data_IF_647524653698
#
_entry.id   IF_647524653698
#
_cell.length_a   1.000
_cell.length_b   1.000
_cell.length_c   1.000
_cell.angle_alpha   90.00
_cell.angle_beta   90.00
_cell.angle_gamma   90.00
#
_symmetry.space_group_name_H-M   'P 1'
#
loop_
_entity.id
_entity.type
_entity.pdbx_description
1 polymer ?
#
# COMPACT_ATOMS: atom_id res chain seq x y z
N UNK A 1 2.88 19.02 -26.75
CA UNK A 1 3.24 17.83 -25.52
C UNK A 1 4.52 18.20 -25.64
N UNK A 2 4.82 18.58 -24.43
CA UNK A 2 6.63 18.81 -23.98
C UNK A 2 7.16 17.32 -24.17
N UNK A 3 7.98 16.72 -24.91
CA UNK A 3 8.86 15.50 -24.75
C UNK A 3 9.81 15.75 -23.50
N UNK A 4 9.44 15.59 -22.36
CA UNK A 4 10.26 14.80 -21.13
C UNK A 4 11.15 13.93 -21.67
N UNK A 5 12.23 13.67 -21.19
CA UNK A 5 13.51 13.13 -21.57
C UNK A 5 13.13 12.50 -20.43
N UNK A 6 13.19 10.96 -20.66
CA UNK A 6 12.40 9.81 -20.16
C UNK A 6 14.14 8.92 -19.61
N UNK A 7 14.82 8.86 -18.20
CA UNK A 7 15.72 8.68 -18.02
C UNK A 7 15.05 7.01 -17.31
N UNK A 8 15.71 6.32 -17.27
CA UNK A 8 16.09 4.82 -16.84
C UNK A 8 16.40 4.97 -14.92
N UNK A 9 14.99 5.52 -14.06
CA UNK A 9 14.88 5.50 -12.72
C UNK A 9 14.28 4.40 -12.03
N UNK A 10 15.46 4.11 -11.33
CA UNK A 10 14.56 3.04 -9.93
C UNK A 10 12.96 3.68 -9.43
N UNK A 11 11.86 2.88 -8.62
CA UNK A 11 11.22 3.27 -8.33
C UNK A 11 11.26 4.22 -6.91
N UNK A 12 12.25 4.01 -6.46
CA UNK A 12 12.20 4.86 -5.50
C UNK A 12 12.76 6.86 -5.71
N UNK A 13 12.64 6.75 -6.66
CA UNK A 13 12.87 7.83 -7.53
C UNK A 13 11.72 8.88 -8.64
N UNK A 14 10.91 7.90 -8.47
CA UNK A 14 9.74 8.31 -9.53
C UNK A 14 9.13 9.74 -8.50
N UNK A 15 8.47 10.42 -9.34
CA UNK A 15 7.66 11.36 -9.30
C UNK A 15 6.73 12.04 -9.82
N UNK A 16 5.99 13.03 -9.20
CA UNK A 16 4.75 13.36 -10.48
C UNK A 16 5.23 13.58 -12.19
N UNK A 17 6.68 13.92 -12.18
CA UNK A 17 6.56 14.07 -13.57
C UNK A 17 6.83 12.72 -14.26
N UNK A 18 7.48 11.61 -13.96
CA UNK A 18 7.30 10.54 -14.49
C UNK A 18 6.09 10.23 -14.69
N UNK A 19 4.48 10.08 -13.64
CA UNK A 19 3.56 9.74 -13.51
C UNK A 19 2.74 10.76 -14.87
N UNK A 20 3.02 11.94 -15.13
CA UNK A 20 2.59 12.58 -16.16
C UNK A 20 3.37 12.03 -17.57
N UNK A 21 4.34 12.08 -17.34
CA UNK A 21 5.10 11.15 -18.93
C UNK A 21 4.73 10.04 -19.04
N UNK A 22 4.04 8.95 -18.18
CA UNK A 22 3.57 7.47 -18.66
C UNK A 22 1.75 7.78 -18.82
N UNK A 23 1.64 9.06 -18.64
CA UNK A 23 -0.09 9.56 -18.70
C UNK A 23 -0.99 8.44 -17.87
N UNK A 24 -0.06 8.63 -16.44
CA UNK A 24 -1.34 7.88 -15.36
C UNK A 24 -1.16 8.86 -14.57
N UNK A 25 -2.77 9.07 -14.22
CA UNK A 25 -3.41 10.03 -13.25
C UNK A 25 -4.06 9.22 -12.12
N UNK A 26 -4.40 10.03 -10.90
CA UNK A 26 -4.70 9.39 -10.14
C UNK A 26 -6.30 10.05 -9.79
N UNK A 27 -7.15 8.69 -9.76
CA UNK A 27 -8.54 9.18 -8.89
C UNK A 27 -8.48 9.10 -7.57
N UNK A 28 -9.16 10.35 -6.66
CA UNK A 28 -9.92 9.97 -5.83
C UNK A 28 -11.02 8.98 -5.75
N UNK A 29 -11.70 8.27 -4.61
CA UNK A 29 -13.27 7.47 -4.71
C UNK A 29 -13.23 7.20 -3.19
N UNK A 30 -14.93 8.03 -2.91
CA UNK A 30 -15.81 7.40 -2.01
C UNK A 30 -15.59 5.85 -1.64
N UNK A 31 -15.81 5.62 -0.62
CA UNK A 31 -15.37 3.94 0.32
C UNK A 31 -16.36 3.21 -0.98
N UNK A 32 -17.97 3.70 -1.14
CA UNK A 32 -18.80 2.79 -2.03
C UNK A 32 -18.65 2.77 -3.12
N UNK A 33 -17.71 3.58 -3.84
CA UNK A 33 -17.15 3.81 -5.46
C UNK A 33 -16.24 3.04 -5.63
N UNK A 34 -15.12 2.86 -4.67
CA UNK A 34 -13.82 2.26 -4.63
C UNK A 34 -14.21 0.91 -4.36
N UNK A 35 -15.08 0.14 -3.37
CA UNK A 35 -15.00 -0.82 -2.34
C UNK A 35 -16.21 -1.78 -3.44
N UNK A 36 -16.96 -0.71 -4.16
CA UNK A 36 -18.25 -1.33 -4.80
C UNK A 36 -19.37 -2.01 -3.64
N UNK A 37 -19.23 -1.42 -2.49
CA UNK A 37 -20.35 -1.69 -1.75
C UNK A 37 -20.67 -0.36 -1.14
N UNK A 38 -22.19 -0.31 -0.91
CA UNK A 38 -23.02 0.68 -0.66
C UNK A 38 -22.26 1.15 1.17
N UNK A 39 -22.27 -0.12 1.75
CA UNK A 39 -21.96 0.13 3.49
C UNK A 39 -20.62 -0.35 3.90
N UNK A 40 -19.57 0.25 4.46
CA UNK A 40 -18.56 -1.22 4.83
C UNK A 40 -18.92 -2.48 5.93
N UNK A 41 -18.78 -3.26 5.74
CA UNK A 41 -18.98 -4.21 6.58
C UNK A 41 -18.50 -4.20 8.01
N UNK A 42 -19.19 -4.40 8.81
CA UNK A 42 -17.95 -4.88 10.19
C UNK A 42 -16.62 -5.38 10.20
N UNK A 43 -15.90 -5.17 10.58
CA UNK A 43 -14.64 -5.53 10.97
C UNK A 43 -14.77 -6.95 11.24
N UNK A 44 -13.68 -7.76 10.23
CA UNK A 44 -13.63 -9.09 10.55
C UNK A 44 -12.30 -9.56 11.50
N UNK A 45 -12.36 -8.67 13.21
CA UNK A 45 -11.11 -9.21 13.76
C UNK A 45 -11.57 -9.34 15.43
N UNK A 46 -11.55 -9.92 16.51
CA UNK A 46 -11.84 -9.82 17.37
C UNK A 46 -12.43 -8.41 18.04
N UNK A 47 -13.27 -9.24 18.84
CA UNK A 47 -14.19 -7.77 19.28
C UNK A 47 -12.80 -6.64 20.30
N UNK A 48 -12.02 -7.68 21.45
CA UNK A 48 -11.14 -6.99 21.89
C UNK A 48 -10.31 -5.62 21.61
N UNK A 49 -9.68 -5.87 19.79
CA UNK A 49 -9.40 -4.77 19.34
C UNK A 49 -10.25 -3.84 18.81
N UNK A 50 -11.33 -3.89 18.79
CA UNK A 50 -12.23 -2.96 18.96
C UNK A 50 -12.79 -2.13 20.12
N UNK A 51 -12.66 -2.56 21.21
CA UNK A 51 -13.38 -2.08 22.34
C UNK A 51 -12.44 -1.81 23.58
N UNK A 52 -10.58 -2.52 23.19
CA UNK A 52 -9.56 -2.46 24.20
C UNK A 52 -8.43 -1.09 23.59
N UNK A 53 -8.20 0.22 24.37
CA UNK A 53 -7.73 1.27 23.71
C UNK A 53 -6.22 1.13 23.56
N UNK A 54 -5.57 -0.08 25.34
CA UNK A 54 -4.06 0.29 25.16
C UNK A 54 -3.88 -1.55 25.20
N UNK A 55 -2.73 -2.04 24.83
CA UNK A 55 -2.20 -3.41 24.41
C UNK A 55 -2.27 -4.41 25.79
N UNK A 56 -2.03 -3.29 27.00
CA UNK A 56 -1.81 -4.31 28.17
C UNK A 56 -3.62 -4.35 28.84
N UNK A 57 -4.36 -3.96 27.67
CA UNK A 57 -5.95 -4.56 28.35
C UNK A 57 -6.47 -5.80 27.58
N UNK A 58 -5.57 -6.07 26.73
CA UNK A 58 -5.68 -7.64 25.74
C UNK A 58 -5.59 -8.62 26.36
N UNK A 59 -6.26 -9.59 26.12
CA UNK A 59 -6.19 -11.10 26.64
C UNK A 59 -5.49 -12.09 25.45
N UNK A 60 -5.76 -11.81 24.39
CA UNK A 60 -5.02 -12.50 23.93
C UNK A 60 -3.87 -12.02 23.31
N UNK A 61 -3.07 -12.83 23.13
CA UNK A 61 -1.52 -12.42 22.84
C UNK A 61 -1.20 -12.28 21.57
N UNK A 62 -1.37 -12.64 20.24
CA UNK A 62 -2.12 -12.15 18.90
C UNK A 62 -2.04 -10.35 18.88
N UNK A 63 -3.49 -9.95 19.40
CA UNK A 63 -4.04 -8.76 19.47
C UNK A 63 -3.16 -7.90 20.10
N UNK A 64 -2.36 -8.44 21.68
CA UNK A 64 -1.64 -7.87 22.38
C UNK A 64 -0.58 -7.27 21.66
N UNK A 65 0.10 -8.41 20.88
CA UNK A 65 1.34 -7.78 19.86
C UNK A 65 1.39 -6.79 18.76
N UNK A 66 -0.33 -6.99 17.84
CA UNK A 66 -0.38 -6.37 16.86
C UNK A 66 -0.76 -4.65 17.61
N UNK A 67 -1.09 -4.61 18.74
CA UNK A 67 -1.14 -3.07 18.91
C UNK A 67 0.07 -2.78 19.95
N UNK A 68 0.84 -3.49 20.67
CA UNK A 68 1.86 -3.05 20.37
C UNK A 68 3.00 -2.48 19.63
N UNK A 69 2.74 -3.08 18.39
CA UNK A 69 3.40 -2.57 17.06
C UNK A 69 2.68 -2.11 16.68
N UNK A 70 1.42 -1.69 16.87
CA UNK A 70 0.89 0.01 16.03
C UNK A 70 1.25 0.82 16.92
N UNK A 71 1.36 0.54 18.30
CA UNK A 71 1.80 1.90 18.96
C UNK A 71 3.51 2.18 18.87
N UNK A 72 4.14 0.99 18.48
CA UNK A 72 5.24 1.63 17.94
C UNK A 72 5.90 1.95 16.78
N UNK A 73 4.57 1.60 16.32
CA UNK A 73 4.82 2.16 14.48
C UNK A 73 4.45 3.69 14.37
N UNK A 74 3.20 3.99 15.28
CA UNK A 74 2.92 5.58 15.36
C UNK A 74 3.48 6.28 16.51
N UNK A 75 5.03 5.64 17.34
CA UNK A 75 5.62 6.55 18.06
C UNK A 75 6.64 7.51 17.27
N UNK A 76 7.21 7.08 16.10
CA UNK A 76 7.96 7.73 15.21
C UNK A 76 8.18 9.03 15.12
N UNK A 77 6.33 9.47 15.16
CA UNK A 77 5.92 10.62 14.88
C UNK A 77 6.26 12.02 15.66
N UNK A 78 6.82 11.17 17.03
CA UNK A 78 6.85 11.95 18.07
C UNK A 78 8.23 12.18 18.50
N UNK A 79 9.02 11.51 18.00
CA UNK A 79 10.75 11.30 19.12
C UNK A 79 11.51 11.41 17.71
N UNK A 80 10.92 11.45 16.46
CA UNK A 80 11.43 11.76 15.26
C UNK A 80 13.25 10.44 15.01
N UNK A 81 13.10 9.57 15.63
CA UNK A 81 13.61 8.44 15.12
C UNK A 81 12.87 7.19 15.23
N UNK A 82 12.24 7.13 13.61
CA UNK A 82 11.69 6.19 13.32
C UNK A 82 12.30 5.05 13.05
N UNK A 83 12.41 4.43 13.85
CA UNK A 83 12.62 2.94 13.58
C UNK A 83 12.09 1.98 12.19
N UNK A 84 12.17 2.41 11.09
CA UNK A 84 11.27 2.31 10.01
C UNK A 84 10.88 0.49 10.09
N UNK A 85 11.80 -0.04 10.52
CA UNK A 85 11.42 -1.61 10.93
C UNK A 85 9.76 -1.81 11.77
N UNK A 86 9.78 -0.92 12.66
CA UNK A 86 8.43 -0.85 13.33
C UNK A 86 7.21 -0.92 12.30
N UNK A 87 7.14 -0.08 12.05
CA UNK A 87 6.12 0.19 10.56
C UNK A 87 6.06 -1.15 9.70
N UNK A 88 6.99 -1.74 9.53
CA UNK A 88 6.78 -3.03 8.16
C UNK A 88 6.44 -3.96 9.39
N UNK A 89 7.14 -4.23 10.61
CA UNK A 89 6.72 -4.71 11.36
C UNK A 89 4.96 -5.15 12.03
N UNK A 90 4.68 -3.87 12.06
CA UNK A 90 3.14 -3.53 12.09
C UNK A 90 1.99 -4.24 11.25
N UNK A 91 2.94 -3.60 9.58
CA UNK A 91 2.13 -4.50 8.77
C UNK A 91 1.78 -5.51 8.63
N UNK A 92 3.01 -6.51 8.72
CA UNK A 92 3.07 -7.79 8.93
C UNK A 92 2.16 -8.60 9.55
N UNK A 93 2.26 -8.01 10.77
CA UNK A 93 1.63 -8.89 12.14
C UNK A 93 0.10 -8.48 11.32
N UNK A 94 -0.69 -7.28 10.86
CA UNK A 94 -2.26 -6.63 10.51
C UNK A 94 -2.33 -7.24 9.12
N UNK A 95 -1.78 -7.89 8.03
CA UNK A 95 -1.97 -8.55 7.31
C UNK A 95 -2.06 -10.05 7.81
N UNK A 96 -1.40 -10.58 8.61
CA UNK A 96 -1.21 -11.84 8.87
C UNK A 96 -2.72 -12.36 9.89
N UNK A 97 -3.10 -11.10 10.62
CA UNK A 97 -4.28 -11.04 11.70
C UNK A 97 -5.44 -11.17 10.65
N UNK A 98 -5.36 -10.01 9.47
CA UNK A 98 -6.43 -10.14 8.32
C UNK A 98 -6.73 -11.25 7.81
N UNK A 99 -5.93 -12.11 7.33
CA UNK A 99 -5.81 -13.33 6.69
C UNK A 99 -5.89 -12.70 5.34
N UNK A 100 -4.82 -12.35 5.00
CA UNK A 100 -4.00 -11.51 3.56
C UNK A 100 -2.91 -12.70 3.07
N UNK A 101 -2.52 -13.45 4.20
CA UNK A 101 -1.28 -14.56 4.16
C UNK A 101 -1.78 -15.54 4.31
N UNK A 102 -2.76 -16.30 4.47
CA UNK A 102 -3.08 -17.18 4.49
C UNK A 102 -2.01 -18.95 3.88
N UNK A 103 -1.91 -19.89 4.35
CA UNK A 103 -1.20 -20.68 3.45
C UNK A 103 -1.83 -20.67 2.21
N UNK A 104 -0.69 -21.00 0.91
CA UNK A 104 0.24 -21.27 1.08
C UNK A 104 0.67 -19.55 1.09
N UNK A 105 0.24 -18.29 0.78
CA UNK A 105 0.42 -17.34 0.90
C UNK A 105 1.71 -16.55 1.72
N UNK A 106 2.65 -15.55 1.54
CA UNK A 106 3.63 -15.16 2.90
C UNK A 106 3.42 -13.67 2.48
N UNK A 107 3.41 -13.19 4.15
CA UNK A 107 4.08 -12.13 3.96
C UNK A 107 5.43 -11.52 3.89
N UNK A 108 6.62 -10.76 2.71
CA UNK A 108 7.71 -10.52 2.79
C UNK A 108 7.83 -9.23 2.79
N UNK A 109 8.87 -8.84 3.66
CA UNK A 109 9.28 -7.41 3.73
C UNK A 109 10.72 -7.28 2.94
N UNK A 110 10.87 -5.69 2.31
CA UNK A 110 11.55 -5.20 1.64
C UNK A 110 12.36 -5.94 0.41
N UNK A 111 11.11 -6.55 0.14
CA UNK A 111 11.69 -7.20 -1.28
C UNK A 111 12.05 -6.56 -2.87
N UNK A 112 12.97 -6.87 -3.20
CA UNK A 112 13.84 -5.71 -4.65
C UNK A 112 12.88 -6.91 -6.09
N UNK A 113 12.49 -5.99 -6.37
CA UNK A 113 11.87 -6.80 -7.64
C UNK A 113 12.53 -5.63 -9.34
N UNK A 114 12.73 -6.32 -10.16
CA UNK A 114 13.43 -5.96 -10.83
C UNK A 114 12.64 -5.97 -11.95
N UNK A 115 12.59 -3.84 -12.35
CA UNK A 115 12.07 -3.19 -13.08
C UNK A 115 12.49 -2.96 -14.46
N UNK A 116 12.38 -3.20 -15.09
CA UNK A 116 12.39 -2.92 -16.62
C UNK A 116 12.17 -1.42 -16.93
N UNK A 117 13.06 -0.45 -17.58
CA UNK A 117 12.66 0.73 -17.56
C UNK A 117 13.64 1.39 -18.56
N UNK A 118 13.09 2.15 -20.18
CA UNK A 118 14.06 2.40 -20.82
C UNK A 118 14.65 1.80 -21.20
N UNK A 119 14.66 -0.08 -21.44
CA UNK A 119 15.78 -0.63 -21.96
C UNK A 119 16.69 -1.11 -20.93
N UNK A 120 16.36 -0.84 -19.89
CA UNK A 120 17.83 -0.91 -18.85
C UNK A 120 16.91 -1.74 -17.41
N UNK A 121 17.75 -2.26 -16.83
CA UNK A 121 17.03 -2.86 -15.63
C UNK A 121 17.58 -2.03 -14.42
N UNK A 122 16.65 -1.77 -13.73
CA UNK A 122 16.32 -0.89 -12.47
C UNK A 122 15.34 -1.63 -11.80
N UNK A 123 15.31 -0.95 -10.18
CA UNK A 123 14.96 -1.94 -8.89
C UNK A 123 13.71 -0.96 -8.46
N UNK A 124 12.54 -1.84 -8.02
CA UNK A 124 11.57 -1.33 -7.48
C UNK A 124 11.58 -2.05 -6.09
N UNK A 125 11.44 -1.18 -4.82
CA UNK A 125 11.60 -2.02 -3.46
C UNK A 125 10.46 -1.76 -2.76
N UNK A 126 9.53 -2.97 -2.57
CA UNK A 126 8.63 -2.79 -1.67
C UNK A 126 8.48 -3.16 -0.30
N UNK A 127 8.05 -1.60 1.06
CA UNK A 127 8.50 -2.26 2.12
C UNK A 127 7.80 -3.38 2.74
N UNK A 128 6.75 -3.86 2.29
CA UNK A 128 5.56 -5.11 2.89
C UNK A 128 5.01 -5.39 1.11
N UNK A 129 4.95 -6.88 1.18
CA UNK A 129 4.23 -7.78 0.29
C UNK A 129 3.79 -8.72 0.65
N UNK A 130 2.67 -9.47 0.08
CA UNK A 130 2.02 -10.46 0.00
C UNK A 130 2.49 -11.53 -1.47
N UNK A 131 3.06 -12.52 -0.95
CA UNK A 131 3.75 -13.41 -2.23
C UNK A 131 2.81 -15.00 -2.14
N UNK A 132 2.33 -15.27 -3.18
CA UNK A 132 2.31 -16.76 -3.35
C UNK A 132 3.20 -17.63 -4.36
N UNK A 133 3.82 -18.93 -4.01
CA UNK A 133 4.77 -19.03 -4.82
C UNK A 133 5.89 -18.04 -5.20
N UNK A 134 5.73 -17.47 -6.45
CA UNK A 134 6.66 -16.55 -7.35
C UNK A 134 5.70 -15.39 -7.71
N UNK A 135 4.24 -15.48 -6.87
CA UNK A 135 4.33 -13.99 -7.91
C UNK A 135 3.66 -13.01 -6.81
N UNK A 136 3.97 -12.41 -7.01
CA UNK A 136 3.38 -10.55 -5.90
C UNK A 136 2.12 -10.75 -6.17
N UNK A 137 1.06 -10.11 -5.27
CA UNK A 137 0.04 -10.18 -5.19
C UNK A 137 -0.52 -8.93 -4.50
N UNK A 138 0.33 -8.52 -3.36
CA UNK A 138 -0.53 -6.81 -2.85
C UNK A 138 1.12 -6.77 -2.43
N UNK A 139 1.02 -4.97 -2.54
CA UNK A 139 2.28 -4.23 -2.12
C UNK A 139 1.69 -3.16 -1.30
N UNK A 140 2.95 -3.04 -0.46
CA UNK A 140 2.57 -1.98 0.57
C UNK A 140 3.87 -1.05 0.91
N UNK A 141 3.65 0.01 0.73
CA UNK A 141 4.60 0.98 1.24
C UNK A 141 4.84 1.96 2.21
N UNK A 142 5.31 1.97 2.78
CA UNK A 142 5.54 2.72 4.47
C UNK A 142 5.35 4.26 3.66
N UNK A 143 4.49 5.36 4.42
CA UNK A 143 4.85 6.37 4.06
C UNK A 143 5.77 7.12 4.92
N UNK A 144 7.23 7.63 3.88
CA UNK A 144 8.20 7.94 4.35
C UNK A 144 7.88 9.67 4.39
N UNK A 145 7.00 10.47 4.62
CA UNK A 145 6.77 11.89 4.59
C UNK A 145 6.78 12.16 5.88
N UNK A 146 7.22 11.22 6.82
CA UNK A 146 8.11 11.68 7.71
C UNK A 146 9.80 11.79 8.10
N UNK A 147 10.00 11.28 6.85
CA UNK A 147 11.24 11.56 6.68
C UNK A 147 11.48 12.39 5.25
N UNK A 148 11.15 12.32 4.70
CA UNK A 148 10.82 12.89 2.98
C UNK A 148 9.81 13.61 2.60
N UNK A 149 9.64 15.12 2.85
CA UNK A 149 8.55 15.71 2.39
C UNK A 149 8.27 15.38 0.79
N UNK A 150 7.90 14.35 0.37
CA UNK A 150 7.61 13.47 -0.52
C UNK A 150 6.83 12.93 -0.95
N UNK A 151 5.04 13.01 -1.39
CA UNK A 151 3.93 12.05 -1.84
C UNK A 151 4.50 10.59 -2.35
N UNK A 152 4.18 9.96 -1.53
CA UNK A 152 4.41 8.25 -1.52
C UNK A 152 4.11 7.61 -3.03
N UNK A 153 2.70 8.03 -3.23
CA UNK A 153 1.84 7.45 -4.44
C UNK A 153 2.78 7.43 -5.54
N UNK A 154 3.70 8.19 -6.21
CA UNK A 154 4.13 7.86 -7.46
C UNK A 154 5.68 6.80 -7.58
N UNK A 155 5.92 6.44 -6.14
CA UNK A 155 6.56 4.90 -5.77
C UNK A 155 6.46 3.87 -6.03
N UNK A 156 4.76 3.74 -5.32
CA UNK A 156 4.20 2.36 -5.88
C UNK A 156 3.48 2.05 -6.88
N UNK A 157 3.60 3.64 -8.19
CA UNK A 157 3.43 2.82 -9.04
C UNK A 157 4.70 2.00 -9.98
N UNK A 158 5.80 2.73 -10.21
CA UNK A 158 6.75 1.64 -10.62
C UNK A 158 6.84 0.48 -9.89
N UNK A 159 6.59 0.22 -8.94
CA UNK A 159 6.72 -1.43 -8.21
C UNK A 159 5.37 -1.96 -8.88
N UNK A 160 4.02 -1.22 -8.41
CA UNK A 160 3.05 -2.35 -9.29
C UNK A 160 3.86 -2.82 -10.58
N UNK A 161 4.41 -1.76 -11.63
CA UNK A 161 4.78 -2.42 -12.87
C UNK A 161 5.66 -3.34 -12.76
N UNK A 162 6.83 -3.28 -11.64
CA UNK A 162 7.71 -4.22 -11.81
C UNK A 162 7.06 -5.66 -11.21
N UNK A 163 6.33 -5.36 -10.60
CA UNK A 163 5.56 -6.71 -10.16
C UNK A 163 4.33 -7.29 -11.21
N UNK A 164 3.96 -6.38 -12.36
CA UNK A 164 3.49 -7.20 -13.55
C UNK A 164 4.56 -7.92 -14.47
N UNK A 165 5.91 -6.92 -14.61
CA UNK A 165 6.56 -7.63 -15.16
C UNK A 165 7.27 -8.82 -14.62
N UNK A 166 7.40 -8.92 -13.62
CA UNK A 166 7.76 -10.04 -12.97
C UNK A 166 6.78 -11.31 -13.16
N UNK A 167 5.76 -11.40 -12.33
CA UNK A 167 4.79 -11.88 -12.45
C UNK A 167 4.25 -12.46 -13.70
N UNK A 168 4.88 -13.46 -14.50
CA UNK A 168 4.78 -13.99 -15.62
C UNK A 168 3.42 -14.78 -16.51
N UNK A 169 3.22 -15.10 -15.45
CA UNK A 169 1.63 -16.07 -15.44
C UNK A 169 0.07 -14.66 -15.24
N UNK A 170 0.66 -13.64 -15.25
CA UNK A 170 -0.56 -13.02 -14.05
C UNK A 170 -0.77 -11.69 -15.17
N UNK A 171 -0.22 -11.55 -16.65
CA UNK A 171 -0.49 -10.57 -17.30
C UNK A 171 -1.95 -9.93 -17.36
N UNK A 172 -2.83 -10.28 -16.35
CA UNK A 172 -4.16 -10.00 -16.40
C UNK A 172 -4.83 -9.67 -15.38
N UNK A 173 -3.85 -9.36 -14.14
CA UNK A 173 -4.15 -9.09 -13.24
C UNK A 173 -3.91 -7.24 -12.63
N UNK A 174 -4.76 -7.11 -11.54
CA UNK A 174 -4.42 -5.46 -11.18
C UNK A 174 -3.75 -5.54 -9.55
N UNK A 175 -2.73 -4.80 -10.11
CA UNK A 175 -2.14 -4.61 -9.01
C UNK A 175 -2.62 -4.05 -7.91
N UNK A 176 -2.50 -4.49 -6.27
CA UNK A 176 -3.34 -3.82 -5.53
C UNK A 176 -1.99 -3.19 -4.70
N UNK A 177 -2.58 -1.92 -3.94
CA UNK A 177 -1.16 -1.16 -2.84
C UNK A 177 -1.79 -1.06 -1.55
N UNK A 178 -1.77 -0.72 -0.78
CA UNK A 178 -1.51 0.30 0.67
C UNK A 178 -0.68 1.08 0.81
N UNK A 179 -0.49 2.13 1.18
CA UNK A 179 0.41 3.19 2.17
C UNK A 179 -0.27 3.51 3.36
N UNK A 180 1.03 3.37 4.35
CA UNK A 180 0.83 3.30 5.54
C UNK A 180 -0.60 2.12 6.06
N UNK A 181 -0.11 1.72 7.32
CA UNK A 181 -1.02 0.33 7.70
C UNK A 181 -2.19 0.74 8.90
N UNK A 182 -1.71 2.32 9.49
CA UNK A 182 -1.98 3.30 10.79
C UNK A 182 -3.03 3.96 10.36
N UNK A 183 -2.88 4.96 8.92
CA UNK A 183 -3.82 5.44 8.00
C UNK A 183 -3.83 4.91 6.64
N UNK A 184 -4.53 4.17 6.36
CA UNK A 184 -4.28 3.46 4.50
C UNK A 184 -4.44 4.52 4.06
N UNK A 185 -3.81 4.46 2.81
CA UNK A 185 -4.30 5.06 1.59
C UNK A 185 -4.81 3.61 0.72
N UNK A 186 -5.80 3.35 0.12
CA UNK A 186 -5.79 1.91 -0.78
C UNK A 186 -5.64 2.37 -2.39
N UNK A 187 -5.05 1.74 -3.04
CA UNK A 187 -4.77 1.85 -4.62
C UNK A 187 -5.27 0.57 -5.41
N UNK A 188 -6.01 0.99 -6.60
CA UNK A 188 -6.23 0.08 -7.27
C UNK A 188 -5.20 0.24 -8.72
N UNK A 189 -4.47 0.18 -8.77
CA UNK A 189 -3.42 0.00 -10.02
C UNK A 189 -3.47 -0.65 -11.40
N UNK A 190 -4.42 -0.39 -12.54
CA UNK A 190 -4.44 -1.14 -13.61
C UNK A 190 -3.33 -0.96 -14.44
N UNK A 191 -2.58 -1.92 -14.37
CA UNK A 191 -1.59 -2.26 -15.31
C UNK A 191 -1.80 -2.83 -16.58
N UNK A 192 -1.67 -2.28 -17.47
CA UNK A 192 -2.39 -3.16 -18.40
C UNK A 192 -0.21 -3.61 -19.12
N UNK A 193 -0.22 -4.38 -20.30
CA UNK A 193 0.56 -4.75 -21.19
C UNK A 193 1.26 -3.42 -21.78
N UNK A 194 0.32 -2.65 -22.26
CA UNK A 194 0.92 -1.31 -22.63
C UNK A 194 1.39 -0.51 -21.94
N UNK A 195 1.16 -0.46 -21.18
CA UNK A 195 1.75 -0.02 -19.94
C UNK A 195 3.04 -0.05 -19.61
N UNK A 196 3.47 -1.55 -19.23
CA UNK A 196 4.41 -2.05 -18.99
C UNK A 196 5.45 -2.03 -20.38
N UNK A 197 5.15 -2.19 -20.90
CA UNK A 197 5.77 -2.57 -22.28
C UNK A 197 6.70 -0.65 -22.96
N UNK A 198 5.45 0.68 -22.32
CA UNK A 198 5.71 1.36 -22.60
C UNK A 198 6.58 2.06 -21.49
N UNK A 199 7.11 1.82 -20.54
CA UNK A 199 8.11 1.76 -19.62
C UNK A 199 9.00 0.91 -19.81
N UNK A 200 8.92 -0.11 -19.87
CA UNK A 200 10.39 -1.17 -20.54
C UNK A 200 11.03 -0.77 -21.75
N UNK A 201 10.12 0.19 -22.40
CA UNK A 201 10.83 0.37 -23.42
C UNK A 201 11.33 1.89 -24.12
N UNK A 202 10.66 2.80 -22.99
CA UNK A 202 10.75 4.83 -22.25
C UNK A 202 9.75 5.05 -23.91
N UNK A 203 8.80 4.42 -23.88
CA UNK A 203 7.83 4.98 -24.89
C UNK A 203 6.14 5.84 -24.36
N UNK A 204 5.66 6.53 -25.37
CA UNK A 204 4.55 7.26 -24.52
C UNK A 204 3.39 6.58 -24.48
N UNK A 205 2.69 6.07 -23.65
CA UNK A 205 1.54 5.51 -23.66
C UNK A 205 0.41 6.10 -24.18
N UNK A 206 -0.79 5.50 -24.96
CA UNK A 206 -1.60 6.40 -25.98
C UNK A 206 -2.88 6.59 -25.21
N UNK A 207 -2.78 5.22 -24.23
CA UNK A 207 -4.00 4.79 -23.39
C UNK A 207 -3.73 5.59 -21.94
N UNK A 208 -4.58 6.60 -21.49
CA UNK A 208 -4.20 6.97 -19.94
C UNK A 208 -4.80 5.87 -19.01
N UNK A 209 -3.55 5.78 -17.94
CA UNK A 209 -4.04 4.36 -17.16
C UNK A 209 -4.25 5.59 -16.01
N UNK A 210 -5.66 4.85 -15.46
CA UNK A 210 -6.31 5.71 -14.19
C UNK A 210 -6.07 4.82 -13.32
N UNK A 211 -5.43 5.34 -12.40
CA UNK A 211 -5.12 4.60 -10.39
C UNK A 211 -6.23 5.16 -10.17
N UNK A 212 -6.51 4.35 -9.32
CA UNK A 212 -7.87 4.93 -8.22
C UNK A 212 -7.97 4.75 -7.00
N UNK A 213 -7.77 5.51 -6.20
CA UNK A 213 -7.37 5.88 -4.53
C UNK A 213 -8.35 6.11 -3.47
N UNK A 214 -8.57 5.46 -2.40
CA UNK A 214 -9.16 5.81 -1.30
C UNK A 214 -8.64 6.07 -0.02
N UNK A 215 -8.98 7.11 0.52
CA UNK A 215 -8.19 7.14 2.12
C UNK A 215 -9.70 6.83 2.71
N UNK A 216 -9.84 6.13 4.25
CA UNK A 216 -10.80 6.32 4.89
C UNK A 216 -11.45 7.03 5.35
N UNK A 217 -12.81 7.11 5.08
CA UNK A 217 -13.82 8.44 6.48
C UNK A 217 -13.60 8.56 7.78
N UNK A 218 -12.30 8.66 8.09
CA UNK A 218 -12.29 8.63 9.97
C UNK A 218 -13.01 9.38 10.53
N UNK A 219 -13.81 9.51 11.90
CA UNK A 219 -14.31 9.98 13.02
C UNK A 219 -13.53 11.05 13.33
N UNK A 220 -12.18 10.87 13.64
CA UNK A 220 -11.29 11.54 14.19
C UNK A 220 -10.16 11.87 12.92
N UNK A 221 -10.56 12.96 12.17
CA UNK A 221 -9.50 13.36 11.00
C UNK A 221 -8.39 14.41 11.90
N UNK A 222 -7.42 13.49 12.79
CA UNK A 222 -6.13 14.31 13.20
C UNK A 222 -5.61 15.43 11.91
N UNK A 223 -5.08 16.44 12.39
CA UNK A 223 -4.40 17.03 11.46
C UNK A 223 -3.14 16.94 10.90
N UNK A 224 -2.79 16.19 11.73
CA UNK A 224 -1.45 15.20 11.30
C UNK A 224 -2.04 13.74 11.59
N UNK A 225 -0.90 12.73 10.54
CA UNK A 225 -1.35 11.55 10.75
C UNK A 225 -0.79 10.77 12.46
N UNK A 226 -1.08 11.36 13.72
CA UNK A 226 -0.84 11.03 14.90
C UNK A 226 -2.02 9.74 15.35
N UNK A 227 -3.11 10.44 15.02
CA UNK A 227 -3.93 9.25 15.68
C UNK A 227 -4.31 7.93 15.07
N UNK A 228 -3.98 8.13 13.25
CA UNK A 228 -4.60 6.82 12.74
C UNK A 228 -5.15 5.56 13.36
N UNK A 229 -4.83 4.88 13.61
CA UNK A 229 -5.73 3.14 14.71
C UNK A 229 -5.63 3.29 16.08
N UNK A 230 -5.40 4.41 16.91
CA UNK A 230 -5.29 4.13 18.00
C UNK A 230 -6.57 4.57 18.84
N UNK A 231 -7.07 5.70 17.78
CA UNK A 231 -8.97 5.87 18.52
C UNK A 231 -9.98 4.61 18.12
N UNK A 232 -10.45 3.93 18.92
CA UNK A 232 -11.43 2.70 18.21
C UNK A 232 -12.50 2.86 17.50
N UNK A 233 -12.73 4.44 17.37
CA UNK A 233 -13.85 4.42 16.14
C UNK A 233 -13.26 4.94 14.57
N UNK A 234 -11.89 5.07 15.01
CA UNK A 234 -11.23 5.34 13.80
C UNK A 234 -10.66 4.20 13.17
N UNK A 235 -10.09 2.80 14.28
CA UNK A 235 -9.86 1.96 14.07
C UNK A 235 -10.79 0.55 13.29
N UNK A 236 -11.67 0.77 13.94
CA UNK A 236 -12.76 0.41 13.13
C UNK A 236 -13.10 0.71 11.98
N UNK A 237 -13.26 2.11 11.56
CA UNK A 237 -13.49 2.25 9.91
C UNK A 237 -12.38 1.58 9.58
N UNK A 238 -11.17 1.90 9.77
CA UNK A 238 -10.25 1.67 9.02
C UNK A 238 -9.58 0.21 9.00
N UNK A 239 -10.23 -1.27 9.77
CA UNK A 239 -10.47 -2.55 10.02
C UNK A 239 -11.65 -2.96 8.92
N UNK A 240 -12.37 -2.40 9.12
CA UNK A 240 -14.04 -2.51 7.78
C UNK A 240 -13.17 -2.43 6.31
N UNK A 241 -12.42 -0.90 6.21
CA UNK A 241 -12.11 -1.09 5.15
C UNK A 241 -10.90 -2.27 4.24
N UNK A 242 -9.99 -2.40 5.35
CA UNK A 242 -9.10 -3.88 4.98
C UNK A 242 -9.69 -4.88 4.70
N UNK A 243 -11.04 -5.10 5.56
CA UNK A 243 -11.79 -6.17 5.50
C UNK A 243 -12.40 -6.44 3.98
N UNK A 244 -13.08 -5.69 3.73
CA UNK A 244 -13.33 -5.21 2.15
C UNK A 244 -11.97 -5.39 1.18
N UNK A 245 -10.91 -4.75 1.65
CA UNK A 245 -9.64 -5.11 0.49
C UNK A 245 -9.23 -6.45 0.74
N UNK A 246 -9.53 -7.01 1.43
CA UNK A 246 -8.98 -8.40 1.68
C UNK A 246 -9.89 -9.33 0.73
N UNK A 247 -10.71 -9.39 0.81
CA UNK A 247 -12.05 -10.21 -0.16
C UNK A 247 -11.95 -10.01 -1.21
N UNK A 248 -11.24 -9.17 -2.32
CA UNK A 248 -11.27 -8.68 -3.64
C UNK A 248 -9.89 -8.82 -3.96
N UNK A 249 -9.10 -9.82 -3.11
CA UNK A 249 -7.62 -10.37 -3.82
C UNK A 249 -7.61 -11.48 -3.83
#
# INVERSE_FOLDING_TARGET
MAHFLRIAKSGSYWRWAELVAYNITIKWQDAATFFGVKTLPPPAVARELLTKSTADEMKNVVNYKLLRYMDLAMEPVRTGSAEESAVDDFAVHLLTLLDYAPRPKMASTRTDIPLKICGEIRHAKTDVCIVDSNNILLLIQEDKRHKEMKDPSPQLIPEAVATFQANDRMRKTRSRACIIPDFPTFYKIPITSQLADSVANGHYPTEPTVVHAHIPDIPRPAPCLSEGMRPLDNRRVILSCYTKHSRNS
#
